data_IF_717098744007
#
_entry.id   IF_717098744007
#
_cell.length_a   1.000
_cell.length_b   1.000
_cell.length_c   1.000
_cell.angle_alpha   90.00
_cell.angle_beta   90.00
_cell.angle_gamma   90.00
#
_symmetry.space_group_name_H-M   'P 1'
#
loop_
_entity.id
_entity.type
_entity.pdbx_description
1 polymer ?
#
# COMPACT_ATOMS: atom_id res chain seq x y z
N UNK A 1 17.49 8.42 -25.79
CA UNK A 1 16.31 9.46 -26.32
C UNK A 1 15.33 8.87 -26.66
N UNK A 2 13.87 9.33 -26.66
CA UNK A 2 12.59 8.51 -27.17
C UNK A 2 12.97 8.94 -28.45
N UNK A 3 12.26 8.42 -29.33
CA UNK A 3 11.95 8.30 -30.82
C UNK A 3 10.92 9.26 -30.84
N UNK A 4 10.98 9.99 -32.13
CA UNK A 4 9.97 11.13 -32.74
C UNK A 4 8.93 10.66 -32.42
N UNK A 5 7.77 10.55 -32.15
CA UNK A 5 6.35 10.03 -32.38
C UNK A 5 5.54 10.64 -33.76
N UNK A 6 4.93 9.77 -34.20
CA UNK A 6 4.37 10.67 -35.50
C UNK A 6 3.36 11.26 -35.31
N UNK A 7 2.51 12.51 -35.38
CA UNK A 7 1.68 13.17 -34.49
C UNK A 7 0.64 12.66 -35.01
N UNK A 8 0.24 11.61 -35.91
CA UNK A 8 -1.25 11.39 -36.42
C UNK A 8 -1.74 10.23 -35.20
N UNK A 9 -0.43 9.66 -34.38
CA UNK A 9 -0.71 8.68 -33.08
C UNK A 9 -1.19 9.45 -32.26
N UNK A 10 -1.33 10.88 -31.55
CA UNK A 10 -1.29 11.51 -30.51
C UNK A 10 -2.81 11.69 -30.41
N UNK A 11 -4.05 11.87 -31.33
CA UNK A 11 -5.69 11.43 -30.95
C UNK A 11 -5.87 10.33 -30.26
N UNK A 12 -4.89 9.26 -30.54
CA UNK A 12 -5.24 7.57 -30.15
C UNK A 12 -4.27 7.38 -28.81
N UNK A 13 -3.68 8.34 -28.19
CA UNK A 13 -3.10 8.05 -26.81
C UNK A 13 -4.29 8.58 -25.72
N UNK A 14 -4.29 7.69 -25.17
CA UNK A 14 -5.07 8.15 -23.69
C UNK A 14 -4.59 8.90 -23.15
N UNK A 15 -4.43 10.12 -22.90
CA UNK A 15 -4.42 11.18 -21.71
C UNK A 15 -4.26 10.78 -20.19
N UNK A 16 -3.96 9.53 -20.41
CA UNK A 16 -3.39 9.41 -18.43
C UNK A 16 -2.55 10.13 -18.12
N UNK A 17 -3.35 10.74 -16.67
CA UNK A 17 -2.93 11.17 -15.68
C UNK A 17 -1.95 10.31 -14.67
N UNK A 18 -0.70 10.33 -14.58
CA UNK A 18 -0.14 9.50 -13.53
C UNK A 18 0.16 10.11 -12.58
N UNK A 19 -0.46 10.16 -11.45
CA UNK A 19 -0.44 10.33 -10.34
C UNK A 19 1.00 9.85 -9.45
N UNK A 20 2.20 9.82 -8.89
CA UNK A 20 3.15 9.61 -8.35
C UNK A 20 3.19 9.88 -7.19
N UNK A 21 2.68 9.23 -6.40
CA UNK A 21 2.67 9.25 -4.40
C UNK A 21 3.96 8.58 -4.16
N UNK A 22 4.53 9.76 -3.19
CA UNK A 22 5.80 9.25 -2.01
C UNK A 22 4.91 8.78 -0.79
N UNK A 23 4.98 7.83 -0.58
CA UNK A 23 4.42 7.69 1.10
C UNK A 23 5.23 8.51 2.11
N UNK A 24 6.63 8.74 2.01
CA UNK A 24 7.14 9.15 2.43
C UNK A 24 6.78 11.07 2.98
N UNK A 25 6.07 11.55 2.09
CA UNK A 25 5.76 12.67 1.39
C UNK A 25 4.10 13.08 2.29
N UNK A 26 3.73 11.88 2.61
CA UNK A 26 2.41 11.86 3.12
C UNK A 26 2.18 12.28 4.51
N UNK A 27 1.42 13.26 4.62
CA UNK A 27 0.93 13.97 6.05
C UNK A 27 -0.63 12.93 6.69
N UNK A 28 -1.15 13.00 5.95
CA UNK A 28 -2.43 12.35 6.40
C UNK A 28 -2.98 11.50 5.43
N UNK A 29 -3.09 10.80 6.47
CA UNK A 29 -3.70 9.06 5.84
C UNK A 29 -4.34 8.82 5.53
N UNK A 30 -5.40 9.47 6.74
CA UNK A 30 -7.22 9.68 6.36
C UNK A 30 -7.89 9.73 5.38
N UNK A 31 -7.33 10.22 4.16
CA UNK A 31 -7.51 10.42 3.05
C UNK A 31 -7.68 9.21 2.06
N UNK A 32 -7.08 8.08 2.12
CA UNK A 32 -7.22 6.89 2.12
C UNK A 32 -8.72 6.07 2.74
N UNK A 33 -9.48 5.78 1.97
CA UNK A 33 -10.44 4.57 2.70
C UNK A 33 -10.52 3.31 2.07
N UNK A 34 -9.12 2.98 1.34
CA UNK A 34 -9.06 1.53 1.17
C UNK A 34 -7.75 0.96 1.35
N UNK A 35 -7.11 -0.12 1.43
CA UNK A 35 -6.12 -0.67 1.04
C UNK A 35 -4.53 -0.42 1.03
N UNK A 36 -5.00 1.03 0.46
CA UNK A 36 -3.85 1.99 0.50
C UNK A 36 -3.27 2.58 1.53
N UNK A 37 -4.53 3.04 2.33
CA UNK A 37 -3.97 3.39 4.02
C UNK A 37 -2.68 2.48 4.60
N UNK A 38 -3.38 1.49 5.13
CA UNK A 38 -2.42 0.74 5.33
C UNK A 38 -1.17 0.32 5.34
N UNK A 39 -1.13 -0.20 3.71
CA UNK A 39 0.22 -0.25 2.71
C UNK A 39 0.80 1.13 3.06
N UNK A 40 0.59 2.10 2.60
CA UNK A 40 1.53 3.83 2.83
C UNK A 40 1.89 3.70 4.07
N UNK A 41 1.19 3.79 5.27
CA UNK A 41 1.50 3.69 6.51
C UNK A 41 2.55 2.85 6.82
N UNK A 42 2.67 1.70 6.35
CA UNK A 42 3.73 0.65 6.62
C UNK A 42 5.08 1.18 6.36
N UNK A 43 4.69 0.97 4.85
CA UNK A 43 5.69 1.86 3.79
C UNK A 43 6.27 3.13 4.90
N UNK A 44 5.64 4.05 5.13
CA UNK A 44 6.85 5.17 5.34
C UNK A 44 7.19 4.88 7.12
N UNK A 45 6.75 3.56 7.77
CA UNK A 45 7.42 3.51 8.83
C UNK A 45 8.36 2.12 8.90
N UNK A 46 8.63 1.57 7.76
CA UNK A 46 9.16 0.13 7.59
C UNK A 46 10.86 -0.06 8.21
N UNK A 47 10.73 1.67 8.34
CA UNK A 47 12.18 1.17 9.21
C UNK A 47 12.39 1.54 10.63
N UNK A 48 11.24 1.78 11.14
CA UNK A 48 10.88 2.40 12.57
C UNK A 48 10.17 1.05 13.05
N UNK A 49 10.87 0.38 13.30
CA UNK A 49 9.99 -1.63 14.61
C UNK A 49 9.11 -0.91 15.46
N UNK A 50 9.61 -0.14 16.33
CA UNK A 50 8.64 0.57 17.31
C UNK A 50 7.40 1.31 17.19
N UNK A 51 7.32 2.42 16.03
CA UNK A 51 6.26 2.49 15.44
C UNK A 51 5.27 1.71 14.38
N UNK A 52 6.06 0.58 14.26
CA UNK A 52 5.28 -0.23 13.44
C UNK A 52 4.42 -1.16 14.09
N UNK A 53 4.95 -1.67 15.29
CA UNK A 53 4.50 -2.05 16.14
C UNK A 53 3.40 -1.83 16.82
N UNK A 54 3.61 -0.61 16.95
CA UNK A 54 2.28 0.67 17.70
C UNK A 54 1.58 0.25 17.11
N UNK A 55 1.42 0.96 15.75
CA UNK A 55 0.97 1.24 14.55
C UNK A 55 -0.10 0.06 14.19
N UNK A 56 0.38 -1.40 14.07
CA UNK A 56 -0.40 -2.39 13.41
C UNK A 56 -1.38 -2.83 15.14
N UNK A 57 -0.86 -2.88 16.17
CA UNK A 57 -1.61 -3.21 17.75
C UNK A 57 -2.59 -1.98 17.75
N UNK A 58 -2.89 -1.13 17.62
CA UNK A 58 -3.34 0.02 18.50
C UNK A 58 -4.44 0.61 17.31
N UNK A 59 -3.75 0.72 15.98
CA UNK A 59 -5.10 1.23 14.70
C UNK A 59 -6.06 0.21 14.53
N UNK A 60 -7.44 0.59 14.47
CA UNK A 60 -8.55 -0.35 14.39
C UNK A 60 -8.41 -0.90 12.84
N UNK A 61 -8.00 0.04 11.91
CA UNK A 61 -7.46 -0.01 10.76
C UNK A 61 -6.99 -1.52 10.34
N UNK A 62 -5.89 -1.93 11.51
CA UNK A 62 -4.95 -3.08 10.83
C UNK A 62 -5.92 -4.38 11.47
N UNK A 63 -7.17 -4.37 11.74
CA UNK A 63 -7.54 -4.96 12.60
C UNK A 63 -8.71 -6.25 11.54
N UNK A 64 -8.68 -5.52 10.51
CA UNK A 64 -9.38 -6.22 9.12
C UNK A 64 -9.00 -5.62 7.75
N UNK A 65 -7.80 -6.12 7.27
CA UNK A 65 -6.94 -6.16 5.92
C UNK A 65 -7.77 -7.04 4.89
N UNK A 66 -7.72 -6.65 3.79
CA UNK A 66 -7.83 -7.30 3.08
C UNK A 66 -6.45 -8.19 2.90
N UNK A 67 -6.97 -9.55 1.86
CA UNK A 67 -5.88 -10.25 1.75
C UNK A 67 -4.89 -10.04 0.77
N UNK A 68 -5.48 -9.06 -0.63
CA UNK A 68 -4.70 -8.55 -1.09
C UNK A 68 -3.93 -7.78 -0.75
N UNK A 69 -4.12 -7.11 0.00
CA UNK A 69 -3.52 -5.65 0.59
C UNK A 69 -2.14 -6.48 1.61
N UNK A 70 -2.45 -7.28 2.51
CA UNK A 70 -1.54 -8.26 3.25
C UNK A 70 -0.82 -8.60 2.13
N UNK A 71 -0.88 -9.20 1.07
CA UNK A 71 -0.41 -9.82 0.17
C UNK A 71 1.13 -8.38 -0.54
N UNK A 72 -0.05 -7.46 -0.96
CA UNK A 72 0.78 -6.16 -1.14
C UNK A 72 2.04 -5.54 0.16
N UNK A 73 1.40 -5.85 1.06
CA UNK A 73 2.17 -5.69 2.16
C UNK A 73 3.66 -6.02 2.39
N UNK A 74 3.65 -7.72 2.02
CA UNK A 74 4.22 -9.10 2.44
C UNK A 74 5.41 -8.16 1.06
N UNK A 75 5.35 -8.15 -0.11
CA UNK A 75 6.11 -7.91 -0.91
C UNK A 75 6.79 -6.88 -1.03
N UNK A 76 6.06 -5.31 -0.66
CA UNK A 76 6.92 -4.38 -0.87
C UNK A 76 7.52 -3.92 0.27
N UNK A 77 6.84 -4.44 1.51
CA UNK A 77 7.39 -3.89 3.00
C UNK A 77 8.48 -4.82 3.51
N UNK A 78 8.39 -6.20 2.56
CA UNK A 78 9.60 -7.19 3.55
C UNK A 78 8.92 -7.98 4.82
N UNK A 79 7.91 -7.84 4.85
CA UNK A 79 7.44 -8.89 5.99
C UNK A 79 7.04 -10.45 5.77
N UNK A 80 7.09 -10.89 6.59
CA UNK A 80 6.41 -12.29 6.11
C UNK A 80 4.73 -12.95 7.21
N UNK A 81 4.52 -12.03 6.98
CA UNK A 81 3.00 -12.31 7.82
C UNK A 81 1.95 -13.33 7.33
N UNK A 82 1.82 -14.14 8.14
CA UNK A 82 1.29 -15.35 7.33
C UNK A 82 -0.91 -14.78 7.86
N UNK A 83 -1.27 -15.62 6.32
CA UNK A 83 -2.64 -15.87 6.41
C UNK A 83 -3.39 -16.74 5.70
N UNK A 84 -4.54 -17.15 5.61
CA UNK A 84 -4.95 -18.31 4.85
C UNK A 84 -6.07 -17.69 3.68
N UNK A 85 -5.41 -18.00 2.27
CA UNK A 85 -5.80 -17.28 1.16
C UNK A 85 -7.23 -17.69 0.73
N UNK A 86 -7.96 -18.37 1.73
CA UNK A 86 -9.55 -18.36 1.75
C UNK A 86 -10.33 -17.42 2.23
N UNK A 87 -9.41 -16.98 3.41
CA UNK A 87 -10.08 -15.84 4.17
C UNK A 87 -10.39 -14.66 3.19
N UNK A 88 -11.18 -13.86 3.28
CA UNK A 88 -11.14 -12.33 2.23
C UNK A 88 -10.64 -11.39 3.42
N UNK A 89 -10.39 -11.60 4.74
CA UNK A 89 -9.93 -10.52 5.76
C UNK A 89 -8.97 -10.85 6.65
N UNK A 90 -8.60 -10.68 6.77
CA UNK A 90 -6.87 -10.97 8.27
C UNK A 90 -6.89 -9.85 8.91
N UNK A 91 -6.93 -10.32 10.32
CA UNK A 91 -6.36 -9.59 11.81
C UNK A 91 -4.92 -9.52 11.44
N UNK A 92 -4.48 -8.31 10.97
CA UNK A 92 -2.48 -7.96 11.22
C UNK A 92 -2.70 -7.76 12.89
N UNK A 93 -3.46 -7.38 13.99
CA UNK A 93 -2.96 -7.48 15.08
C UNK A 93 -2.42 -8.67 15.37
N UNK A 94 -3.14 -9.79 14.87
CA UNK A 94 -2.73 -10.94 15.66
C UNK A 94 -1.83 -12.03 14.00
N UNK A 95 -1.68 -11.53 13.48
CA UNK A 95 -0.93 -12.48 12.50
C UNK A 95 0.42 -11.98 12.34
N UNK A 96 0.95 -10.43 13.12
CA UNK A 96 2.07 -10.06 13.21
C UNK A 96 2.90 -10.66 14.02
N UNK A 97 2.85 -11.14 14.77
CA UNK A 97 3.32 -12.09 15.53
C UNK A 97 3.93 -13.09 15.24
#
# INVERSE_FOLDING_TARGET
MMPQMDERILPFINDYRINLLNPLEITDFSKFETGLRPLFELLKNASDEEKLNDLITNDETFTRVDVETVAAINLFVGTDIKYDEKEEVVNMCKAWD
#
